data_IF_021047949659
#
_entry.id   IF_021047949659
#
_cell.length_a   1.000
_cell.length_b   1.000
_cell.length_c   1.000
_cell.angle_alpha   90.00
_cell.angle_beta   90.00
_cell.angle_gamma   90.00
#
_symmetry.space_group_name_H-M   'P 1'
#
loop_
_entity.id
_entity.type
_entity.pdbx_description
1 polymer ?
#
# COMPACT_ATOMS: atom_id res chain seq x y z
N UNK A 1 -4.64 -2.46 -20.22
CA UNK A 1 -2.84 -1.54 -20.00
C UNK A 1 -2.58 -1.93 -18.68
N UNK A 2 -1.51 -2.67 -18.31
CA UNK A 2 -0.71 -2.67 -17.29
C UNK A 2 0.90 -2.05 -16.89
N UNK A 3 0.76 -0.73 -15.87
CA UNK A 3 1.58 0.37 -16.52
C UNK A 3 3.44 -0.93 -15.86
N UNK A 4 4.34 -0.36 -16.20
CA UNK A 4 5.43 -1.12 -16.29
C UNK A 4 5.95 -1.41 -14.70
N UNK A 5 5.55 -0.16 -13.70
CA UNK A 5 5.43 -0.22 -11.94
C UNK A 5 4.61 -1.04 -12.05
N UNK A 6 3.85 -2.33 -12.41
CA UNK A 6 2.70 -2.97 -11.86
C UNK A 6 1.92 -2.96 -11.27
N UNK A 7 1.30 -1.64 -10.81
CA UNK A 7 0.26 -1.06 -9.76
C UNK A 7 -0.78 -0.69 -10.19
N UNK A 8 -1.11 0.21 -11.87
CA UNK A 8 -1.81 0.64 -12.10
C UNK A 8 -2.48 0.39 -13.38
N UNK A 9 -3.43 -0.06 -13.80
CA UNK A 9 -4.66 -0.48 -15.08
C UNK A 9 -4.75 0.66 -15.87
N UNK A 10 -5.06 0.78 -16.84
CA UNK A 10 -5.99 1.07 -17.76
C UNK A 10 -7.18 0.28 -18.60
N UNK A 11 -8.72 0.55 -18.53
CA UNK A 11 -9.38 -0.45 -18.52
C UNK A 11 -10.45 0.20 -19.28
N UNK A 12 -10.40 -0.50 -20.14
CA UNK A 12 -12.37 0.05 -21.19
C UNK A 12 -12.85 -0.69 -20.55
N UNK A 13 -14.03 0.16 -19.74
CA UNK A 13 -15.33 -0.51 -18.76
C UNK A 13 -16.92 0.01 -19.85
N UNK A 14 -17.70 -0.96 -19.49
CA UNK A 14 -19.14 -0.60 -20.17
C UNK A 14 -19.93 -0.06 -18.80
N UNK A 15 -20.59 0.66 -18.94
CA UNK A 15 -21.83 1.45 -18.06
C UNK A 15 -23.30 1.38 -19.11
N UNK A 16 -23.94 1.09 -19.25
CA UNK A 16 -24.77 1.65 -20.15
C UNK A 16 -25.08 2.04 -20.97
N UNK A 17 -24.11 0.65 -21.63
CA UNK A 17 -24.06 0.90 -23.55
C UNK A 17 -22.67 1.81 -23.41
N UNK A 18 -22.12 2.69 -23.10
CA UNK A 18 -21.31 3.78 -22.80
C UNK A 18 -20.37 2.58 -22.44
N UNK A 19 -18.87 3.17 -23.37
CA UNK A 19 -17.38 2.63 -23.34
C UNK A 19 -16.68 4.31 -22.17
N UNK A 20 -16.15 3.40 -21.22
CA UNK A 20 -15.54 4.80 -20.28
C UNK A 20 -13.90 4.04 -20.04
N UNK A 21 -12.91 4.94 -20.29
CA UNK A 21 -11.79 4.82 -19.53
C UNK A 21 -11.52 4.91 -18.20
N UNK A 22 -11.25 4.02 -17.81
CA UNK A 22 -11.06 3.87 -16.34
C UNK A 22 -9.24 3.38 -15.85
N UNK A 23 -8.97 4.45 -14.76
CA UNK A 23 -7.24 4.47 -15.24
C UNK A 23 -7.40 4.39 -13.62
N UNK A 24 -6.50 3.18 -13.00
CA UNK A 24 -6.28 3.56 -12.28
C UNK A 24 -4.82 3.77 -11.40
N UNK A 25 -4.01 3.83 -10.34
CA UNK A 25 -3.34 4.58 -9.92
C UNK A 25 -2.74 3.50 -8.75
N UNK A 26 -1.31 3.62 -8.24
CA UNK A 26 -0.43 2.61 -7.61
C UNK A 26 -1.46 2.76 -6.36
N UNK A 27 -1.82 3.65 -5.91
CA UNK A 27 -2.09 4.32 -4.32
C UNK A 27 -3.40 3.62 -4.31
N UNK A 28 -4.25 2.78 -4.98
CA UNK A 28 -5.83 2.74 -4.89
C UNK A 28 -6.88 3.18 -5.02
N UNK A 29 -6.12 4.67 -6.03
CA UNK A 29 -7.15 5.78 -6.46
C UNK A 29 -7.83 5.38 -8.27
N UNK A 30 -9.17 5.98 -8.47
CA UNK A 30 -9.21 5.70 -9.85
C UNK A 30 -9.79 6.57 -10.52
N UNK A 31 -9.23 7.31 -11.39
CA UNK A 31 -10.37 8.19 -12.36
C UNK A 31 -11.22 7.64 -13.38
N UNK A 32 -12.45 8.05 -14.19
CA UNK A 32 -13.33 8.16 -14.96
C UNK A 32 -13.01 8.71 -15.85
N UNK A 33 -12.71 8.13 -17.01
CA UNK A 33 -13.02 9.44 -18.60
C UNK A 33 -13.73 8.96 -19.12
N UNK A 34 -14.96 9.80 -20.05
CA UNK A 34 -15.95 9.57 -20.83
C UNK A 34 -14.99 9.56 -22.61
N UNK A 35 -15.36 9.22 -23.72
CA UNK A 35 -14.65 8.62 -25.17
C UNK A 35 -14.25 10.48 -25.78
N UNK A 36 -14.76 11.68 -24.72
CA UNK A 36 -14.35 12.86 -25.06
C UNK A 36 -13.07 12.99 -24.03
N UNK A 37 -12.54 12.13 -23.51
CA UNK A 37 -11.57 12.51 -22.30
C UNK A 37 -11.82 13.29 -21.32
N UNK A 38 -12.93 13.67 -20.87
CA UNK A 38 -13.87 14.43 -19.90
C UNK A 38 -13.46 13.20 -18.62
N UNK A 39 -13.07 13.83 -17.49
CA UNK A 39 -13.12 13.30 -15.93
C UNK A 39 -14.75 13.58 -15.64
N UNK A 40 -14.88 12.16 -15.48
CA UNK A 40 -16.59 11.76 -15.00
C UNK A 40 -16.52 10.87 -13.83
N UNK A 41 -15.56 10.78 -12.90
CA UNK A 41 -15.13 10.16 -11.76
C UNK A 41 -16.51 10.27 -10.80
N UNK A 42 -16.87 11.24 -10.47
CA UNK A 42 -17.99 11.75 -8.94
C UNK A 42 -19.55 11.20 -9.45
N UNK A 43 -19.67 10.48 -11.39
CA UNK A 43 -20.62 10.01 -11.12
C UNK A 43 -20.93 8.56 -11.87
N UNK A 44 -19.74 8.09 -11.36
CA UNK A 44 -19.97 6.93 -11.52
C UNK A 44 -18.51 5.72 -11.10
N UNK A 45 -19.14 5.71 -9.73
CA UNK A 45 -18.55 5.43 -8.48
C UNK A 45 -18.81 3.59 -8.92
N UNK A 46 -19.15 3.12 -9.06
CA UNK A 46 -19.45 1.56 -9.73
C UNK A 46 -18.61 0.90 -10.54
N UNK A 47 -17.80 2.23 -11.66
CA UNK A 47 -16.88 1.73 -12.46
C UNK A 47 -15.38 2.04 -11.70
N UNK A 48 -15.28 2.96 -10.44
CA UNK A 48 -14.40 3.15 -9.51
C UNK A 48 -14.19 1.79 -8.83
N UNK A 49 -15.43 1.20 -8.17
CA UNK A 49 -15.36 0.56 -7.45
C UNK A 49 -14.78 -0.91 -8.16
N UNK A 50 -15.42 -1.48 -9.56
CA UNK A 50 -15.17 -1.90 -10.09
C UNK A 50 -13.71 -2.34 -10.79
N UNK A 51 -13.25 -1.11 -10.81
CA UNK A 51 -11.58 -0.96 -11.59
C UNK A 51 -10.52 -1.53 -10.62
N UNK A 52 -11.17 -1.19 -9.42
CA UNK A 52 -10.34 -0.96 -8.18
C UNK A 52 -10.19 -2.74 -7.14
N UNK A 53 -11.64 -3.59 -7.83
CA UNK A 53 -11.86 -4.62 -7.38
C UNK A 53 -10.64 -5.41 -8.51
N UNK A 54 -10.96 -5.15 -9.32
CA UNK A 54 -9.76 -5.69 -11.07
C UNK A 54 -8.14 -5.49 -10.51
N UNK A 55 -8.25 -4.49 -10.19
CA UNK A 55 -6.64 -3.78 -9.90
C UNK A 55 -6.58 -5.03 -8.72
N UNK A 56 -7.42 -5.05 -7.60
CA UNK A 56 -6.63 -6.00 -6.32
C UNK A 56 -6.59 -7.35 -6.47
N UNK A 57 -7.25 -7.97 -7.65
CA UNK A 57 -7.45 -9.49 -8.31
C UNK A 57 -6.23 -9.65 -9.36
N UNK A 58 -6.43 -8.76 -9.93
CA UNK A 58 -4.96 -9.28 -11.70
C UNK A 58 -3.85 -7.78 -10.99
N UNK A 59 -3.81 -7.45 -10.01
CA UNK A 59 -1.97 -6.50 -9.78
C UNK A 59 -1.37 -7.49 -9.65
N UNK A 60 0.20 -7.16 -9.38
CA UNK A 60 1.03 -7.87 -9.58
C UNK A 60 1.05 -9.28 -7.72
N UNK A 61 0.22 -8.32 -7.12
CA UNK A 61 0.08 -9.44 -5.68
C UNK A 61 -1.86 -9.74 -5.74
N UNK A 62 -2.04 -10.70 -6.61
CA UNK A 62 -3.05 -11.56 -6.63
C UNK A 62 -3.49 -12.09 -4.97
N UNK A 63 -4.55 -12.15 -4.51
CA UNK A 63 -4.75 -12.41 -2.69
C UNK A 63 -3.78 -13.88 -2.48
N UNK A 64 -3.57 -14.66 -3.01
CA UNK A 64 -3.08 -15.48 -2.98
C UNK A 64 -1.65 -15.13 -2.70
N UNK A 65 -0.93 -14.51 -3.32
CA UNK A 65 0.70 -13.85 -3.78
C UNK A 65 0.41 -12.85 -2.40
N UNK A 66 -0.26 -12.15 -2.14
CA UNK A 66 -0.01 -11.32 -0.77
C UNK A 66 -0.52 -12.25 0.57
N UNK A 67 -0.60 -13.02 0.62
CA UNK A 67 -1.00 -13.99 1.79
C UNK A 67 0.68 -14.74 1.69
N UNK A 68 1.33 -15.08 0.62
CA UNK A 68 2.25 -16.21 1.23
C UNK A 68 3.73 -15.03 1.05
N UNK A 69 3.15 -13.43 0.46
CA UNK A 69 4.40 -12.38 0.94
C UNK A 69 4.31 -12.19 2.54
N UNK A 70 2.90 -12.43 2.73
CA UNK A 70 2.72 -11.90 4.67
C UNK A 70 3.48 -13.29 5.07
N UNK A 71 3.16 -14.09 4.91
CA UNK A 71 3.45 -15.63 5.19
C UNK A 71 4.96 -15.83 5.35
N UNK A 72 5.46 -15.25 4.35
CA UNK A 72 6.99 -15.01 4.47
C UNK A 72 7.89 -14.12 5.25
N UNK A 73 7.18 -12.66 5.53
CA UNK A 73 7.76 -11.91 6.18
C UNK A 73 7.37 -12.53 7.79
N UNK A 74 6.48 -13.20 7.89
CA UNK A 74 5.81 -13.47 9.20
C UNK A 74 7.19 -15.06 9.33
N UNK A 75 7.49 -15.31 8.27
CA UNK A 75 7.86 -17.12 8.77
C UNK A 75 7.48 -18.26 9.36
N UNK A 76 6.08 -17.40 8.41
CA UNK A 76 5.15 -18.66 9.18
C UNK A 76 3.88 -18.90 7.80
N UNK A 77 3.11 -19.88 7.66
CA UNK A 77 2.13 -20.22 6.81
C UNK A 77 1.19 -19.59 7.16
N UNK A 78 0.41 -19.06 7.08
CA UNK A 78 -0.65 -18.17 7.07
C UNK A 78 -2.02 -19.22 6.45
N UNK A 79 -2.71 -19.54 7.21
CA UNK A 79 -3.57 -20.27 6.82
C UNK A 79 -5.49 -19.63 7.23
N UNK A 80 -5.68 -18.72 7.72
CA UNK A 80 -7.19 -18.07 7.88
C UNK A 80 -6.77 -16.06 7.38
N UNK A 81 -6.10 -16.45 6.54
CA UNK A 81 -6.19 -15.00 5.82
C UNK A 81 -7.33 -14.39 5.02
N UNK A 82 -7.79 -13.03 5.99
CA UNK A 82 -8.85 -12.81 5.06
C UNK A 82 -8.45 -11.17 4.37
N UNK A 83 -8.22 -11.20 2.61
CA UNK A 83 -8.05 -9.63 2.59
C UNK A 83 -9.07 -8.87 2.12
N UNK A 84 -8.96 -8.07 2.84
CA UNK A 84 -9.69 -6.69 3.21
C UNK A 84 -9.81 -5.67 2.25
N UNK A 85 -10.86 -5.35 1.75
CA UNK A 85 -11.27 -4.35 0.57
C UNK A 85 -10.84 -2.40 1.21
N UNK A 86 -10.23 -1.35 1.40
CA UNK A 86 -10.62 -0.65 2.24
C UNK A 86 -11.20 0.74 1.47
N UNK A 87 -11.70 1.25 1.04
CA UNK A 87 -12.23 2.36 0.12
C UNK A 87 -11.89 3.61 0.81
N UNK A 88 -10.51 3.62 0.74
CA UNK A 88 -9.81 4.96 0.91
C UNK A 88 -8.77 5.45 0.04
N UNK A 89 -8.60 6.51 0.04
CA UNK A 89 -8.12 7.29 -1.14
C UNK A 89 -6.30 7.18 -0.32
N UNK A 90 -5.18 6.04 -0.26
CA UNK A 90 -4.34 6.39 0.84
C UNK A 90 -3.53 5.67 0.07
N UNK A 91 -2.40 5.81 0.48
CA UNK A 91 -0.86 4.82 -0.29
C UNK A 91 -1.29 3.57 0.03
N UNK A 92 -2.41 3.16 0.92
CA UNK A 92 -2.38 1.61 1.16
C UNK A 92 -3.27 1.09 -0.08
N UNK A 93 -2.25 -0.10 -0.70
CA UNK A 93 -3.14 -0.68 -1.84
C UNK A 93 -3.76 -2.07 -1.65
N UNK A 94 -3.26 -2.85 -0.76
CA UNK A 94 -3.99 -3.48 0.01
C UNK A 94 -3.75 -4.24 1.65
N UNK A 95 -4.88 -4.93 2.36
CA UNK A 95 -4.97 -4.86 3.72
C UNK A 95 -4.93 -6.48 3.60
N UNK A 96 -4.91 -7.62 5.14
CA UNK A 96 -4.95 -8.89 4.84
C UNK A 96 -4.55 -8.85 6.53
N UNK A 97 -5.95 -9.33 7.07
CA UNK A 97 -6.25 -9.81 8.01
C UNK A 97 -6.06 -11.13 8.74
N UNK A 98 -5.00 -11.95 9.25
CA UNK A 98 -4.78 -12.91 10.00
C UNK A 98 -4.33 -13.17 11.30
N UNK A 99 -4.53 -14.53 11.47
CA UNK A 99 -4.24 -14.99 12.95
C UNK A 99 -2.55 -16.06 12.63
N UNK A 100 -1.94 -15.65 13.88
CA UNK A 100 -1.07 -16.53 14.08
C UNK A 100 -0.82 -16.89 15.51
N UNK A 101 -0.70 -17.68 15.59
CA UNK A 101 -0.38 -18.39 17.38
C UNK A 101 -1.48 -18.09 18.54
N UNK A 102 -2.52 -17.85 17.82
CA UNK A 102 -4.11 -17.01 18.48
C UNK A 102 -4.07 -15.55 18.69
N UNK A 103 -2.80 -15.00 18.07
CA UNK A 103 -2.79 -13.58 18.10
C UNK A 103 -3.13 -13.36 16.31
N UNK A 104 -4.14 -12.19 16.88
CA UNK A 104 -4.79 -11.44 15.20
C UNK A 104 -3.36 -10.53 15.01
N UNK A 105 -3.24 -9.97 13.63
CA UNK A 105 -2.20 -9.46 13.00
C UNK A 105 -3.29 -8.70 11.68
N UNK A 106 -3.01 -7.39 10.91
CA UNK A 106 -3.00 -6.61 10.03
C UNK A 106 -1.85 -6.63 8.93
N UNK A 107 -1.38 -7.08 7.90
CA UNK A 107 -0.83 -6.43 7.25
C UNK A 107 -1.45 -5.12 6.14
N UNK A 108 0.17 -4.54 5.77
CA UNK A 108 -0.82 -3.81 5.02
C UNK A 108 0.38 -3.40 4.15
N UNK A 109 -0.12 -3.06 2.58
CA UNK A 109 1.08 -3.48 1.72
C UNK A 109 1.20 -1.20 0.92
N UNK A 110 2.12 -0.50 1.38
CA UNK A 110 1.66 0.40 1.46
C UNK A 110 2.57 0.61 0.22
N UNK A 111 2.20 1.32 -1.07
CA UNK A 111 2.93 2.42 -2.09
C UNK A 111 2.73 3.52 -2.41
N UNK A 112 3.96 3.99 -2.31
CA UNK A 112 4.11 5.82 -2.59
C UNK A 112 5.42 6.26 -3.23
N UNK A 113 5.23 7.53 -3.99
CA UNK A 113 6.19 7.84 -5.39
C UNK A 113 7.03 8.28 -4.14
N UNK A 114 8.49 7.93 -4.59
CA UNK A 114 10.06 8.67 -4.23
C UNK A 114 10.63 9.72 -4.66
N UNK A 115 12.14 9.66 -4.97
CA UNK A 115 12.83 10.27 -5.67
C UNK A 115 13.09 9.74 -6.89
N UNK A 116 12.44 10.71 -7.96
CA UNK A 116 12.50 10.51 -9.55
C UNK A 116 11.60 9.55 -9.95
N UNK A 117 10.49 9.49 -9.07
CA UNK A 117 9.28 8.91 -9.65
C UNK A 117 9.32 7.18 -9.27
N UNK A 118 10.45 7.21 -8.37
CA UNK A 118 10.54 5.70 -8.08
C UNK A 118 9.26 5.02 -7.14
N UNK A 119 8.56 3.99 -7.05
CA UNK A 119 7.78 3.42 -6.11
C UNK A 119 8.53 2.66 -5.26
N UNK A 120 8.31 3.40 -4.04
CA UNK A 120 8.24 2.77 -2.45
C UNK A 120 7.25 1.76 -2.34
N UNK A 121 8.10 0.45 -2.45
CA UNK A 121 7.05 -0.31 -1.79
C UNK A 121 7.14 -1.33 -0.41
N UNK A 122 6.30 -1.28 0.26
CA UNK A 122 6.13 -1.78 1.66
C UNK A 122 5.05 -2.30 2.36
N UNK A 123 5.86 -3.23 3.24
CA UNK A 123 4.69 -4.22 3.77
C UNK A 123 5.15 -3.46 5.60
N UNK A 124 3.79 -3.41 5.97
CA UNK A 124 3.79 -2.95 7.33
C UNK A 124 2.86 -4.24 7.70
N UNK A 125 3.26 -4.63 9.21
CA UNK A 125 2.36 -5.46 9.59
C UNK A 125 2.03 -5.52 11.22
N UNK A 126 1.08 -5.29 11.63
CA UNK A 126 0.53 -4.72 13.04
C UNK A 126 -0.12 -5.67 13.68
N UNK A 127 0.15 -5.27 15.08
CA UNK A 127 -0.93 -6.17 16.14
C UNK A 127 -2.15 -5.68 16.52
N UNK A 128 -2.72 -6.45 16.89
CA UNK A 128 -4.27 -5.89 17.39
C UNK A 128 -4.59 -4.63 17.92
N UNK A 129 -3.26 -3.70 18.75
CA UNK A 129 -3.27 -2.29 19.48
C UNK A 129 -2.85 -1.55 18.16
N UNK A 130 -2.27 -2.23 17.00
CA UNK A 130 -1.70 -1.09 16.10
C UNK A 130 -0.21 -0.82 16.66
N UNK A 131 0.57 -1.76 16.54
CA UNK A 131 2.15 -1.56 17.27
C UNK A 131 2.36 -2.37 15.97
N UNK A 132 3.46 -1.83 15.43
CA UNK A 132 3.97 -2.16 14.09
C UNK A 132 5.18 -3.08 14.67
N UNK A 133 4.90 -4.53 14.52
CA UNK A 133 5.31 -5.67 14.69
C UNK A 133 6.41 -5.92 13.94
N UNK A 134 6.26 -5.72 12.32
CA UNK A 134 6.96 -5.91 10.91
C UNK A 134 7.22 -5.10 10.32
N UNK A 135 7.82 -4.52 9.93
CA UNK A 135 8.06 -3.98 8.65
C UNK A 135 9.08 -4.76 7.65
N UNK A 136 9.08 -4.48 6.17
CA UNK A 136 10.01 -4.76 5.00
C UNK A 136 9.72 -3.88 3.71
N UNK A 137 10.52 -3.68 2.85
CA UNK A 137 10.36 -2.91 2.14
C UNK A 137 11.22 -4.26 0.69
N UNK A 138 10.31 -3.90 -0.23
CA UNK A 138 10.38 -4.59 -1.61
C UNK A 138 11.42 -3.90 -2.31
N UNK A 139 11.18 -2.57 -1.89
CA UNK A 139 11.88 -1.63 -3.07
C UNK A 139 12.91 -0.71 -2.51
N UNK A 140 13.45 -0.66 -1.77
CA UNK A 140 14.38 0.36 -1.25
C UNK A 140 15.39 0.74 -2.60
N UNK A 141 15.73 -0.86 -3.36
CA UNK A 141 16.62 -1.01 -4.53
C UNK A 141 16.40 0.35 -5.76
N UNK A 142 15.82 1.01 -5.24
CA UNK A 142 15.50 1.92 -6.83
C UNK A 142 15.51 3.32 -6.07
N UNK A 143 15.72 3.51 -4.82
CA UNK A 143 16.03 4.46 -4.01
C UNK A 143 17.29 4.91 -3.86
N UNK A 144 17.62 6.13 -4.28
CA UNK A 144 19.01 6.80 -4.83
C UNK A 144 19.79 6.57 -3.85
N UNK A 145 21.27 6.60 -4.41
CA UNK A 145 22.79 6.70 -3.54
C UNK A 145 22.77 6.86 -2.01
N UNK A 146 21.72 8.08 -2.07
CA UNK A 146 21.17 8.45 -0.72
C UNK A 146 20.98 7.73 0.47
N UNK A 147 20.45 6.54 0.25
CA UNK A 147 19.61 5.52 1.08
C UNK A 147 21.28 4.66 0.98
N UNK A 148 22.14 4.48 0.64
CA UNK A 148 22.74 3.16 0.67
C UNK A 148 24.52 4.44 0.49
N UNK A 149 24.80 5.45 -0.04
CA UNK A 149 26.02 6.13 0.29
C UNK A 149 26.46 6.92 1.20
N UNK A 150 25.24 7.52 1.56
CA UNK A 150 25.46 8.46 3.33
C UNK A 150 25.40 8.31 4.16
N UNK A 151 25.14 6.72 4.27
CA UNK A 151 25.22 6.37 5.43
C UNK A 151 25.74 5.13 5.34
N UNK A 152 27.19 4.62 5.25
CA UNK A 152 27.62 3.23 4.85
C UNK A 152 27.26 2.14 5.98
N UNK A 153 26.92 2.87 7.31
CA UNK A 153 26.32 1.56 8.31
C UNK A 153 24.77 1.54 7.84
N UNK A 154 24.27 2.43 7.23
CA UNK A 154 22.81 2.48 6.64
C UNK A 154 22.56 1.30 6.10
N UNK A 155 21.47 0.26 6.39
CA UNK A 155 20.90 -1.03 5.64
C UNK A 155 18.84 -0.26 5.83
N UNK A 156 18.38 -1.36 5.25
CA UNK A 156 17.37 -1.18 5.14
C UNK A 156 16.52 -1.92 6.69
N UNK A 157 17.24 -2.81 7.20
CA UNK A 157 17.36 -3.66 8.39
C UNK A 157 17.28 -2.63 9.46
N UNK A 158 18.01 -1.41 9.67
CA UNK A 158 18.45 -0.47 10.32
C UNK A 158 17.69 0.19 10.21
N UNK A 159 17.22 0.90 9.40
CA UNK A 159 15.82 1.85 9.26
C UNK A 159 14.97 1.41 9.30
N UNK A 160 14.45 0.48 8.67
CA UNK A 160 12.90 -0.46 9.18
C UNK A 160 12.40 -0.95 10.50
N UNK A 161 13.69 -1.50 11.33
CA UNK A 161 13.72 -1.59 12.77
C UNK A 161 13.36 -0.70 13.78
N UNK A 162 13.45 0.86 13.20
CA UNK A 162 13.10 1.96 14.11
C UNK A 162 11.89 1.97 13.97
N UNK A 163 10.93 1.52 13.13
CA UNK A 163 9.42 1.58 13.48
C UNK A 163 9.09 0.09 13.99
N UNK A 164 9.69 -0.32 14.53
CA UNK A 164 9.15 -1.51 15.48
C UNK A 164 8.67 -1.58 16.90
N UNK A 165 7.69 -1.25 17.04
CA UNK A 165 6.95 -0.95 18.27
C UNK A 165 6.02 0.40 18.44
N UNK A 166 6.11 1.11 16.76
CA UNK A 166 5.51 2.47 16.70
C UNK A 166 4.33 1.80 16.79
N UNK A 167 3.38 2.98 17.08
CA UNK A 167 1.59 3.46 17.22
C UNK A 167 1.38 4.71 16.51
N UNK A 168 0.00 4.78 15.88
CA UNK A 168 -0.22 5.95 15.68
C UNK A 168 -0.40 7.32 16.89
N UNK A 169 0.10 7.03 17.92
CA UNK A 169 0.26 7.77 19.09
C UNK A 169 1.79 8.23 18.82
N UNK A 170 2.80 7.15 19.01
CA UNK A 170 4.08 7.23 18.95
C UNK A 170 4.79 7.67 17.84
N UNK A 171 4.27 7.75 16.86
CA UNK A 171 4.77 7.83 15.36
C UNK A 171 4.65 9.49 15.23
N UNK A 172 5.88 9.89 14.86
CA UNK A 172 5.83 11.86 14.82
C UNK A 172 6.55 12.15 13.94
N UNK A 173 7.01 11.12 12.45
CA UNK A 173 7.81 11.20 11.89
C UNK A 173 8.81 11.72 11.68
N UNK A 174 9.77 11.50 12.79
CA UNK A 174 11.35 11.74 12.99
C UNK A 174 12.12 10.38 12.32
N UNK A 175 11.56 8.80 12.73
CA UNK A 175 11.71 7.94 12.46
C UNK A 175 11.68 7.50 10.75
N UNK A 176 10.83 8.39 10.40
CA UNK A 176 10.96 8.60 8.92
C UNK A 176 11.78 9.28 7.98
N UNK A 177 13.00 9.84 8.76
CA UNK A 177 13.65 11.20 8.23
C UNK A 177 15.52 10.51 8.27
N UNK A 178 15.54 10.52 6.42
CA UNK A 178 16.21 10.10 5.81
C UNK A 178 17.55 11.49 5.54
N UNK A 179 18.69 11.72 5.91
CA UNK A 179 19.39 13.20 5.89
C UNK A 179 19.47 12.68 3.81
N UNK A 180 19.48 14.18 3.77
CA UNK A 180 19.40 14.34 2.29
C UNK A 180 18.88 13.72 1.05
N UNK A 181 17.67 12.97 1.77
CA UNK A 181 16.67 12.27 0.91
C UNK A 181 15.04 12.79 1.37
N UNK A 182 14.97 14.14 1.05
CA UNK A 182 13.30 14.79 1.57
C UNK A 182 12.00 14.13 0.94
N UNK A 183 12.16 13.48 -0.38
CA UNK A 183 11.15 13.34 -1.31
C UNK A 183 10.58 11.63 -0.63
N UNK A 184 11.85 10.74 -0.17
CA UNK A 184 11.60 9.55 0.35
C UNK A 184 11.19 9.41 1.64
N UNK A 185 11.47 10.39 3.00
CA UNK A 185 11.23 10.76 3.57
C UNK A 185 9.97 11.41 3.82
N UNK A 186 9.54 12.06 2.81
CA UNK A 186 7.98 12.72 2.70
C UNK A 186 6.98 11.33 2.77
N UNK A 187 7.64 10.81 1.78
CA UNK A 187 6.91 9.47 1.47
C UNK A 187 6.71 8.53 2.19
N UNK A 188 7.96 8.24 3.10
CA UNK A 188 7.59 7.14 4.13
C UNK A 188 6.47 7.66 5.32
N UNK A 189 6.96 8.93 5.52
CA UNK A 189 5.39 9.39 6.43
C UNK A 189 4.59 9.33 6.20
N UNK A 190 4.14 9.76 4.69
CA UNK A 190 2.53 9.18 4.31
C UNK A 190 1.93 7.75 4.32
N UNK A 191 2.91 7.07 4.09
CA UNK A 191 3.00 5.89 4.05
C UNK A 191 2.45 5.00 5.46
N UNK A 192 3.63 5.84 6.05
CA UNK A 192 2.91 5.09 7.80
C UNK A 192 1.82 5.64 8.25
N UNK A 193 1.32 7.14 8.00
CA UNK A 193 0.26 7.58 8.97
C UNK A 193 -0.81 7.04 7.80
N UNK A 194 -0.80 6.71 6.75
CA UNK A 194 -2.27 5.92 5.91
C UNK A 194 -1.83 4.69 6.39
N UNK A 195 -1.18 3.71 6.79
CA UNK A 195 -0.91 2.69 7.23
C UNK A 195 -2.01 2.51 8.51
N UNK A 196 -1.41 3.46 9.26
CA UNK A 196 -2.45 3.74 10.77
C UNK A 196 -3.56 4.17 10.57
N UNK A 197 -4.53 4.84 9.49
CA UNK A 197 -5.24 5.29 9.30
C UNK A 197 -5.88 3.84 8.39
N UNK A 198 -5.96 3.26 7.49
CA UNK A 198 -6.09 2.11 7.19
C UNK A 198 -6.19 0.88 8.22
N UNK A 199 -5.32 0.84 9.40
CA UNK A 199 -5.84 0.22 10.36
C UNK A 199 -6.94 0.27 11.63
N UNK A 200 -7.28 1.70 11.58
CA UNK A 200 -8.35 1.97 12.28
C UNK A 200 -9.32 1.40 11.50
N UNK A 201 -9.58 1.76 10.20
CA UNK A 201 -10.89 1.41 9.32
C UNK A 201 -10.79 -0.24 9.11
N UNK A 202 -10.08 -0.90 8.87
CA UNK A 202 -9.62 -2.28 9.08
C UNK A 202 -10.14 -2.87 10.49
N UNK A 203 -9.85 -2.27 11.75
CA UNK A 203 -10.28 -2.65 12.77
C UNK A 203 -11.93 -2.46 13.17
N UNK A 204 -12.48 -1.58 12.54
CA UNK A 204 -13.70 -1.29 12.89
C UNK A 204 -14.62 -1.86 12.01
N UNK A 205 -14.22 -2.98 11.22
CA UNK A 205 -15.00 -3.30 9.91
C UNK A 205 -15.38 -2.14 8.96
N UNK A 206 -14.58 -1.30 8.91
CA UNK A 206 -14.95 -0.15 8.27
C UNK A 206 -14.89 0.05 6.68
N UNK A 207 -16.00 -1.03 6.58
CA UNK A 207 -16.70 -0.21 5.24
C UNK A 207 -18.29 -0.68 5.23
N UNK A 208 -19.13 1.05 5.91
CA UNK A 208 -20.28 1.09 5.47
C UNK A 208 -20.59 2.74 5.10
#
# INVERSE_FOLDING_TARGET
YKGDNGSGFALIMKDNDKMYLVVTNPFGGACVYDVEGKDVTSSHETLVADAKAYQLQNGTDSKDSLVTKVGNIMNSTITDAQVQELNIFSSVVANVKFTLDGVTYYAFNAKNFSFDSNVMNIFFILDENGAIVKMTADAFVFETDYFTTLDPNWNASNYISGFTGLTNETFDGTQAVIGGATMSTNAMKQATNDVFAAFKLAKTGGNK
#
